data_IF_960586696269
#
_entry.id   IF_960586696269
#
_cell.length_a   1.000
_cell.length_b   1.000
_cell.length_c   1.000
_cell.angle_alpha   90.00
_cell.angle_beta   90.00
_cell.angle_gamma   90.00
#
_symmetry.space_group_name_H-M   'P 1'
#
loop_
_entity.id
_entity.type
_entity.pdbx_description
1 polymer ?
#
# COMPACT_ATOMS: atom_id res chain seq x y z
N UNK A 1 19.19 56.26 46.56
CA UNK A 1 19.05 55.57 45.43
C UNK A 1 20.29 54.57 45.67
N UNK A 2 20.43 53.41 45.61
CA UNK A 2 21.31 52.48 46.29
C UNK A 2 21.70 51.99 44.34
N UNK A 3 23.31 52.18 44.12
CA UNK A 3 23.73 51.97 42.80
C UNK A 3 23.06 50.37 42.51
N UNK A 4 22.46 50.51 41.04
CA UNK A 4 22.49 48.95 40.43
C UNK A 4 23.69 48.10 40.19
N UNK A 5 23.69 47.37 40.83
CA UNK A 5 24.47 46.25 41.04
C UNK A 5 25.30 46.25 39.09
N UNK A 6 26.21 46.30 38.98
CA UNK A 6 27.00 46.23 37.62
C UNK A 6 26.58 44.95 36.38
N UNK A 7 26.34 44.05 37.40
CA UNK A 7 25.99 42.35 36.70
C UNK A 7 24.54 42.55 36.02
N UNK A 8 23.60 43.26 36.36
CA UNK A 8 22.30 43.50 35.62
C UNK A 8 22.32 44.25 34.13
N UNK A 9 23.40 45.40 33.71
CA UNK A 9 23.55 46.04 32.84
C UNK A 9 24.26 44.61 31.61
N UNK A 10 25.53 43.98 32.36
CA UNK A 10 25.69 43.07 31.85
C UNK A 10 24.65 41.84 31.43
N UNK A 11 23.82 41.57 32.27
CA UNK A 11 22.93 40.49 31.73
C UNK A 11 22.12 41.03 30.64
N UNK A 12 22.08 42.55 30.54
CA UNK A 12 20.84 42.70 29.30
C UNK A 12 21.57 43.03 27.98
N UNK A 13 22.90 43.46 28.30
CA UNK A 13 24.17 43.32 27.13
C UNK A 13 24.22 42.52 26.73
N UNK A 14 24.78 41.42 27.16
CA UNK A 14 25.28 40.17 26.71
C UNK A 14 24.12 39.22 26.04
N UNK A 15 23.02 39.05 27.21
CA UNK A 15 21.95 38.51 26.32
C UNK A 15 20.61 38.43 25.84
N UNK A 16 20.65 39.66 25.43
CA UNK A 16 19.81 40.55 24.50
C UNK A 16 17.84 40.06 24.98
N UNK A 17 17.32 39.15 23.87
CA UNK A 17 15.95 38.73 24.08
C UNK A 17 16.25 37.25 24.43
N UNK A 18 17.05 36.73 24.41
CA UNK A 18 17.36 34.92 24.86
C UNK A 18 17.07 34.99 26.39
N UNK A 19 15.98 34.17 26.42
CA UNK A 19 16.19 33.47 27.74
C UNK A 19 16.26 32.03 28.50
N UNK A 20 17.69 32.26 28.40
CA UNK A 20 18.67 31.62 29.11
C UNK A 20 18.38 30.46 30.10
N UNK A 21 18.23 29.36 29.85
CA UNK A 21 18.28 28.35 31.70
C UNK A 21 19.19 29.18 32.66
N UNK A 22 18.45 28.97 34.39
CA UNK A 22 19.62 29.65 34.93
C UNK A 22 20.67 29.25 34.83
N UNK A 23 21.20 27.53 34.65
CA UNK A 23 22.51 27.43 35.18
C UNK A 23 23.53 27.95 33.84
N UNK A 24 22.80 28.50 32.84
CA UNK A 24 24.09 29.24 31.62
C UNK A 24 23.74 30.38 32.21
N UNK A 25 22.85 30.93 32.87
CA UNK A 25 23.44 32.17 33.56
C UNK A 25 24.55 32.46 34.57
N UNK A 26 24.47 31.14 35.42
CA UNK A 26 25.14 30.95 36.61
C UNK A 26 26.42 30.99 35.95
N UNK A 27 26.82 30.32 34.66
CA UNK A 27 28.27 29.69 34.36
C UNK A 27 28.63 30.67 33.42
N UNK A 28 27.51 31.42 32.70
CA UNK A 28 27.93 32.19 31.81
C UNK A 28 28.47 33.68 32.63
N UNK A 29 28.09 34.13 34.10
CA UNK A 29 28.47 35.55 34.62
C UNK A 29 29.04 35.70 35.48
N UNK A 30 29.19 33.78 36.10
CA UNK A 30 29.75 34.28 37.08
C UNK A 30 29.38 34.89 38.41
N UNK A 31 27.61 34.79 38.63
CA UNK A 31 26.84 35.19 39.16
C UNK A 31 26.79 34.55 40.66
N UNK A 32 26.47 34.47 41.73
CA UNK A 32 26.49 33.50 43.07
C UNK A 32 24.93 33.71 43.36
N UNK A 33 24.92 32.07 44.06
CA UNK A 33 23.62 31.82 44.55
C UNK A 33 22.47 33.22 45.26
N UNK A 34 23.17 33.58 46.13
CA UNK A 34 22.66 34.74 46.71
C UNK A 34 22.44 36.04 46.22
N UNK A 35 23.38 36.28 45.08
CA UNK A 35 22.68 37.25 44.42
C UNK A 35 21.84 36.64 42.98
N UNK A 36 21.58 35.44 42.81
CA UNK A 36 20.29 35.70 41.96
C UNK A 36 19.02 35.59 42.51
N UNK A 37 19.06 34.96 43.89
CA UNK A 37 17.80 35.46 45.23
C UNK A 37 17.73 36.85 45.06
N UNK A 38 18.61 37.83 45.46
CA UNK A 38 17.68 38.79 45.23
C UNK A 38 17.53 39.44 44.20
N UNK A 39 18.50 39.14 43.04
CA UNK A 39 17.46 39.76 40.98
C UNK A 39 15.67 38.69 41.70
N UNK A 40 15.49 37.73 41.68
CA UNK A 40 14.43 37.15 41.68
C UNK A 40 13.17 37.92 42.72
N UNK A 41 13.95 38.02 44.35
CA UNK A 41 13.51 39.27 44.69
C UNK A 41 13.20 40.45 43.89
N UNK A 42 13.89 41.06 43.97
CA UNK A 42 13.68 42.67 43.29
C UNK A 42 12.77 42.52 42.07
N UNK A 43 13.13 41.59 41.25
CA UNK A 43 11.72 41.39 40.08
C UNK A 43 10.45 41.10 40.18
N UNK A 44 10.04 40.65 41.99
CA UNK A 44 8.72 40.19 42.20
C UNK A 44 8.41 41.37 42.66
N UNK A 45 9.27 42.57 43.76
CA UNK A 45 8.87 43.50 43.81
C UNK A 45 8.85 44.48 43.66
N UNK A 46 9.60 44.98 41.97
CA UNK A 46 8.82 45.53 40.90
C UNK A 46 7.68 45.20 40.11
N UNK A 47 7.04 44.33 40.39
CA UNK A 47 5.71 43.99 39.68
C UNK A 47 4.86 44.18 41.04
N UNK A 48 4.38 45.54 41.18
CA UNK A 48 3.59 46.09 42.14
C UNK A 48 2.18 45.62 41.76
N UNK A 49 1.45 44.53 42.17
CA UNK A 49 -0.02 44.01 42.13
C UNK A 49 -0.86 45.55 41.99
N UNK A 50 -0.63 46.36 40.99
CA UNK A 50 -1.74 47.78 41.16
C UNK A 50 -3.18 46.88 40.95
N UNK A 51 -4.26 47.40 41.86
CA UNK A 51 -5.39 46.78 42.31
C UNK A 51 -5.85 45.69 41.20
N UNK A 52 -5.68 44.41 41.19
CA UNK A 52 -6.10 43.32 40.96
C UNK A 52 -7.34 43.12 41.87
N UNK A 53 -8.18 43.90 41.43
CA UNK A 53 -9.90 43.11 41.92
C UNK A 53 -10.22 41.64 42.13
N UNK A 54 -10.34 41.13 42.78
CA UNK A 54 -10.39 39.79 42.77
C UNK A 54 -11.84 38.90 42.14
N UNK A 55 -11.44 38.76 40.64
CA UNK A 55 -12.15 38.04 39.75
C UNK A 55 -12.37 36.62 39.92
N UNK A 56 -13.72 36.39 39.97
CA UNK A 56 -14.73 35.28 40.10
C UNK A 56 -14.43 34.60 39.03
N UNK A 57 -13.54 34.07 38.14
CA UNK A 57 -13.51 33.52 37.27
C UNK A 57 -14.39 32.53 36.28
N UNK A 58 -15.28 31.83 37.29
CA UNK A 58 -16.80 31.55 36.62
C UNK A 58 -17.85 32.73 36.17
N UNK A 59 -17.87 33.53 36.74
CA UNK A 59 -18.95 34.85 36.30
C UNK A 59 -18.37 35.75 35.27
N UNK A 60 -16.99 35.42 34.95
CA UNK A 60 -16.47 36.61 34.34
C UNK A 60 -16.45 35.48 32.86
N UNK A 61 -16.11 34.57 32.76
CA UNK A 61 -16.03 33.61 31.34
C UNK A 61 -17.52 33.65 31.53
N UNK A 62 -18.79 33.64 32.08
CA UNK A 62 -20.04 33.62 31.67
C UNK A 62 -20.83 34.81 30.87
N UNK A 63 -20.33 36.08 31.40
CA UNK A 63 -20.50 37.23 31.51
C UNK A 63 -19.81 37.83 29.61
N UNK A 64 -18.20 36.88 29.38
CA UNK A 64 -17.30 37.12 28.16
C UNK A 64 -18.53 36.19 27.18
N UNK A 65 -18.65 35.15 27.75
CA UNK A 65 -19.55 34.38 26.80
C UNK A 65 -21.35 34.90 26.34
N UNK A 66 -21.35 35.67 27.45
CA UNK A 66 -22.59 36.23 26.99
C UNK A 66 -22.28 37.48 26.16
N UNK A 67 -21.29 38.00 26.43
CA UNK A 67 -21.24 39.48 25.51
C UNK A 67 -20.77 39.21 24.08
N UNK A 68 -20.28 37.85 24.15
CA UNK A 68 -19.14 37.66 22.70
C UNK A 68 -17.92 37.74 22.80
N UNK A 69 -17.15 38.39 23.97
CA UNK A 69 -15.94 39.08 24.16
C UNK A 69 -14.56 37.58 24.38
N UNK A 70 -14.00 37.55 23.41
CA UNK A 70 -12.99 36.32 23.58
C UNK A 70 -11.68 37.39 24.29
N UNK A 71 -11.47 38.26 25.13
CA UNK A 71 -10.39 38.16 25.93
C UNK A 71 -8.88 38.04 25.50
N UNK A 72 -8.76 36.67 25.14
CA UNK A 72 -7.59 35.69 24.75
C UNK A 72 -7.49 36.40 23.40
N UNK A 73 -8.78 36.23 22.50
CA UNK A 73 -8.17 36.76 20.89
C UNK A 73 -8.21 38.40 21.08
N UNK A 74 -8.52 39.24 21.70
CA UNK A 74 -8.39 40.50 21.74
C UNK A 74 -6.83 40.78 22.51
N UNK A 75 -6.26 39.95 23.25
CA UNK A 75 -4.86 40.10 23.60
C UNK A 75 -3.54 39.18 22.78
N UNK A 76 -4.51 38.30 21.87
CA UNK A 76 -3.37 37.94 20.65
C UNK A 76 -3.44 38.89 19.23
N UNK A 77 -4.28 39.85 19.63
CA UNK A 77 -4.06 41.09 18.55
C UNK A 77 -2.68 41.90 18.97
N UNK A 78 -3.06 42.70 20.39
CA UNK A 78 -2.58 43.31 20.71
C UNK A 78 -0.89 43.08 20.85
N UNK A 79 -0.68 41.89 21.57
CA UNK A 79 0.68 40.88 21.79
C UNK A 79 1.53 41.06 20.23
N UNK A 80 0.32 40.42 18.97
CA UNK A 80 0.98 40.36 17.91
C UNK A 80 0.85 41.51 16.85
N UNK A 81 0.26 42.87 17.16
CA UNK A 81 -0.17 43.96 16.42
C UNK A 81 -1.16 43.27 15.46
N UNK A 82 -1.42 42.26 15.02
CA UNK A 82 -2.49 42.25 14.12
C UNK A 82 -4.11 41.93 14.01
N UNK A 83 -4.53 42.66 12.79
CA UNK A 83 -6.30 42.68 13.12
C UNK A 83 -6.63 41.11 12.95
N UNK A 84 -8.12 41.32 13.47
CA UNK A 84 -8.69 40.05 13.42
C UNK A 84 -9.29 38.62 12.36
N UNK A 85 -9.17 39.69 11.80
CA UNK A 85 -9.32 39.06 9.98
C UNK A 85 -7.77 38.22 9.89
N UNK A 86 -6.74 38.24 10.44
CA UNK A 86 -5.35 37.77 10.22
C UNK A 86 -5.07 36.76 10.91
N UNK A 87 -6.12 36.82 12.33
CA UNK A 87 -6.21 35.71 13.01
C UNK A 87 -7.29 34.73 12.99
N UNK A 88 -8.60 35.09 12.11
CA UNK A 88 -9.43 34.60 12.05
C UNK A 88 -8.80 33.37 10.37
N UNK A 89 -7.78 33.97 9.63
CA UNK A 89 -7.38 32.98 8.69
C UNK A 89 -6.26 32.20 8.75
N UNK A 90 -5.57 32.30 9.93
CA UNK A 90 -4.20 31.95 10.81
C UNK A 90 -5.69 30.04 11.33
N UNK A 91 -6.39 30.88 12.02
CA UNK A 91 -7.61 29.89 12.57
C UNK A 91 -7.67 28.97 11.80
N UNK A 92 -8.65 29.67 10.46
CA UNK A 92 -8.88 28.48 9.10
C UNK A 92 -8.20 27.97 8.81
N UNK A 93 -6.59 28.14 8.52
CA UNK A 93 -5.69 27.10 8.12
C UNK A 93 -5.30 26.65 8.99
N UNK A 94 -5.36 26.31 10.16
CA UNK A 94 -4.88 25.85 11.02
C UNK A 94 -5.90 24.46 11.25
N UNK A 95 -7.11 24.88 11.00
CA UNK A 95 -8.65 24.13 11.43
C UNK A 95 -7.98 22.97 9.88
N UNK A 96 -7.84 23.78 8.93
CA UNK A 96 -7.86 22.67 7.54
C UNK A 96 -6.43 21.66 7.38
N UNK A 97 -5.37 22.18 8.40
CA UNK A 97 -4.34 21.56 8.50
C UNK A 97 -4.72 20.44 9.67
N UNK A 98 -5.56 20.54 10.40
CA UNK A 98 -5.60 19.38 11.31
C UNK A 98 -6.51 18.35 10.55
N UNK A 99 -7.59 18.92 10.04
CA UNK A 99 -8.45 18.03 8.86
C UNK A 99 -7.83 17.41 7.88
N UNK A 100 -7.04 17.79 7.70
CA UNK A 100 -5.96 16.72 6.16
C UNK A 100 -5.28 15.78 7.25
N UNK A 101 -4.75 16.26 8.48
CA UNK A 101 -3.74 15.53 9.48
C UNK A 101 -4.78 14.02 10.03
N UNK A 102 -6.21 14.16 9.97
CA UNK A 102 -7.18 13.27 10.27
C UNK A 102 -7.50 12.62 8.92
N UNK A 103 -7.64 13.26 7.86
CA UNK A 103 -7.84 12.48 6.66
C UNK A 103 -6.14 11.14 6.27
N UNK A 104 -5.54 11.95 6.28
CA UNK A 104 -4.11 11.24 5.98
C UNK A 104 -4.10 10.19 7.28
N UNK A 105 -4.20 10.59 8.80
CA UNK A 105 -4.09 9.10 9.42
C UNK A 105 -5.39 8.60 9.00
N UNK A 106 -6.71 8.28 8.85
CA UNK A 106 -7.59 7.73 8.18
C UNK A 106 -7.13 6.52 6.75
N UNK A 107 -6.52 7.56 6.29
CA UNK A 107 -6.19 6.97 4.72
C UNK A 107 -5.13 5.94 5.10
N UNK A 108 -3.79 5.79 6.22
CA UNK A 108 -3.20 5.10 6.40
C UNK A 108 -3.66 4.17 7.02
N UNK A 109 -4.31 4.14 7.97
CA UNK A 109 -5.09 2.54 8.29
C UNK A 109 -5.95 2.10 7.70
N UNK A 110 -6.27 2.83 6.41
CA UNK A 110 -7.14 1.81 5.56
C UNK A 110 -6.11 1.24 4.92
N UNK A 111 -4.82 1.65 3.84
CA UNK A 111 -4.01 1.37 3.23
C UNK A 111 -3.14 -0.02 4.29
N UNK A 112 -2.42 0.42 5.19
CA UNK A 112 -1.64 -0.56 6.22
C UNK A 112 -2.71 -1.87 6.39
N UNK A 113 -4.12 -1.74 6.52
CA UNK A 113 -4.62 -2.86 7.05
C UNK A 113 -5.28 -3.42 5.89
N UNK A 114 -5.49 -3.07 4.35
CA UNK A 114 -5.67 -3.49 3.47
C UNK A 114 -5.07 -4.96 3.08
N UNK A 115 -3.61 -5.74 3.44
CA UNK A 115 -3.22 -6.83 3.43
C UNK A 115 -4.27 -7.90 4.66
N UNK A 116 -3.88 -7.49 5.79
CA UNK A 116 -4.97 -8.19 6.83
C UNK A 116 -5.57 -8.47 6.70
N UNK A 117 -6.69 -7.41 6.42
CA UNK A 117 -8.51 -7.57 5.91
C UNK A 117 -8.73 -8.34 4.96
N UNK A 118 -7.72 -8.35 3.54
CA UNK A 118 -8.01 -9.28 2.71
C UNK A 118 -7.59 -10.96 2.72
N UNK A 119 -6.71 -10.70 3.75
CA UNK A 119 -6.09 -12.42 4.53
C UNK A 119 -7.58 -12.73 5.20
N UNK A 120 -7.56 -11.77 5.75
CA UNK A 120 -9.27 -12.37 6.57
C UNK A 120 -10.51 -12.30 6.14
N UNK A 121 -10.55 -11.86 4.73
CA UNK A 121 -11.77 -11.91 4.13
C UNK A 121 -11.87 -13.48 2.89
N UNK A 122 -10.28 -13.63 2.95
CA UNK A 122 -9.95 -14.65 2.14
C UNK A 122 -10.37 -15.67 2.81
N UNK A 123 -9.76 -15.74 4.40
CA UNK A 123 -10.01 -16.95 5.35
C UNK A 123 -11.44 -17.39 5.67
N UNK A 124 -12.03 -16.07 5.40
CA UNK A 124 -13.90 -16.05 5.88
C UNK A 124 -14.39 -16.77 4.44
N UNK A 125 -13.94 -17.01 3.32
CA UNK A 125 -14.51 -17.21 2.32
C UNK A 125 -14.84 -15.99 1.21
N UNK A 126 -14.84 -14.80 1.73
CA UNK A 126 -15.72 -13.67 0.95
C UNK A 126 -14.33 -13.56 0.24
N UNK A 127 -15.08 -13.42 -1.52
CA UNK A 127 -14.13 -12.21 -2.20
C UNK A 127 -14.23 -11.05 -2.08
N UNK A 128 -13.57 -10.31 -1.64
CA UNK A 128 -13.55 -8.88 -1.64
C UNK A 128 -14.05 -8.29 -2.86
N UNK A 129 -13.85 -9.03 -4.01
CA UNK A 129 -14.38 -8.15 -5.45
C UNK A 129 -15.85 -8.43 -5.86
N UNK A 130 -16.23 -9.90 -5.36
CA UNK A 130 -18.16 -10.30 -4.93
C UNK A 130 -18.56 -8.98 -4.01
N UNK A 131 -18.20 -8.86 -3.09
CA UNK A 131 -18.53 -7.99 -2.22
C UNK A 131 -18.92 -6.53 -2.91
N UNK A 132 -17.72 -5.77 -3.06
CA UNK A 132 -18.03 -4.64 -3.84
C UNK A 132 -18.44 -4.40 -4.96
N UNK A 133 -18.84 -5.55 -5.74
CA UNK A 133 -19.92 -5.46 -6.84
C UNK A 133 -20.88 -5.69 -6.19
N UNK A 134 -21.29 -6.57 -5.25
CA UNK A 134 -22.50 -6.69 -4.74
C UNK A 134 -23.21 -5.54 -3.84
N UNK A 135 -22.30 -4.63 -3.65
CA UNK A 135 -22.63 -3.10 -2.62
C UNK A 135 -23.00 -2.12 -3.84
N UNK A 136 -21.99 -2.30 -5.31
CA UNK A 136 -22.41 -1.46 -6.50
C UNK A 136 -23.48 -1.33 -6.97
N UNK A 137 -23.82 -2.71 -7.48
CA UNK A 137 -24.96 -2.89 -8.10
C UNK A 137 -26.22 -3.44 -7.23
N UNK A 138 -26.38 -3.22 -6.11
CA UNK A 138 -27.46 -3.19 -5.18
C UNK A 138 -27.88 -4.75 -5.05
N UNK A 139 -27.02 -5.54 -5.43
CA UNK A 139 -27.98 -6.82 -5.97
C UNK A 139 -27.33 -8.62 -4.29
N UNK A 140 -27.98 -8.64 -3.67
CA UNK A 140 -27.52 -10.36 -2.80
C UNK A 140 -26.02 -10.38 -2.90
N UNK A 141 -25.02 -10.83 -1.90
CA UNK A 141 -23.75 -11.47 -1.43
C UNK A 141 -24.36 -13.36 -2.49
N UNK A 142 -25.34 -13.89 -2.11
CA UNK A 142 -25.70 -15.27 -2.33
C UNK A 142 -25.74 -15.24 -4.07
N UNK A 143 -26.39 -14.64 -4.67
CA UNK A 143 -26.35 -14.42 -6.31
C UNK A 143 -25.28 -13.85 -6.82
N UNK A 144 -24.07 -13.40 -6.27
CA UNK A 144 -23.06 -13.32 -7.32
C UNK A 144 -22.00 -14.24 -7.06
N UNK A 145 -22.28 -15.26 -5.41
CA UNK A 145 -21.21 -16.28 -4.93
C UNK A 145 -21.90 -17.69 -5.60
N UNK A 146 -23.04 -17.72 -5.86
CA UNK A 146 -23.67 -18.41 -7.17
C UNK A 146 -23.53 -18.34 -8.26
N UNK A 147 -22.96 -16.91 -9.24
CA UNK A 147 -22.99 -16.73 -10.33
C UNK A 147 -21.82 -16.70 -10.77
N UNK A 148 -20.27 -17.34 -9.75
CA UNK A 148 -19.52 -17.17 -9.87
C UNK A 148 -19.60 -18.90 -10.33
N UNK A 149 -19.96 -19.65 -11.50
CA UNK A 149 -19.73 -20.39 -11.92
C UNK A 149 -18.40 -21.30 -10.85
N UNK A 150 -18.46 -22.49 -9.59
CA UNK A 150 -17.35 -23.74 -9.07
C UNK A 150 -17.48 -24.07 -10.64
N UNK A 151 -15.70 -23.46 -10.93
CA UNK A 151 -15.23 -24.28 -12.09
C UNK A 151 -15.98 -25.56 -12.37
N UNK A 152 -16.66 -26.29 -13.23
CA UNK A 152 -17.35 -27.27 -13.26
C UNK A 152 -15.89 -28.29 -13.06
N UNK A 153 -15.65 -29.37 -12.17
CA UNK A 153 -14.99 -30.27 -11.98
C UNK A 153 -15.28 -30.75 -13.35
N UNK A 154 -14.01 -30.55 -14.54
CA UNK A 154 -14.09 -30.77 -16.00
C UNK A 154 -14.03 -32.20 -15.53
N UNK A 155 -14.99 -32.87 -15.96
CA UNK A 155 -15.16 -34.30 -15.21
C UNK A 155 -14.43 -35.28 -16.11
N UNK A 156 -13.21 -35.03 -16.94
CA UNK A 156 -12.25 -35.43 -17.23
C UNK A 156 -11.50 -36.51 -16.95
N UNK A 157 -11.78 -36.94 -15.54
CA UNK A 157 -10.47 -38.08 -15.03
C UNK A 157 -9.60 -38.09 -15.47
N UNK A 158 -8.81 -38.09 -15.15
CA UNK A 158 -7.22 -38.43 -15.91
C UNK A 158 -7.02 -39.97 -16.55
N UNK A 159 -8.04 -40.78 -16.32
CA UNK A 159 -8.04 -41.53 -17.00
C UNK A 159 -8.96 -42.23 -18.61
N UNK A 160 -9.76 -40.90 -18.72
CA UNK A 160 -10.44 -40.55 -20.13
C UNK A 160 -9.38 -40.38 -20.61
N UNK A 161 -8.54 -39.59 -20.26
CA UNK A 161 -7.33 -38.71 -21.00
C UNK A 161 -6.07 -40.07 -21.48
N UNK A 162 -5.88 -40.80 -20.26
CA UNK A 162 -4.56 -42.10 -20.90
C UNK A 162 -5.66 -42.63 -21.76
N UNK A 163 -7.26 -42.98 -21.72
CA UNK A 163 -7.62 -44.03 -22.40
C UNK A 163 -7.64 -43.63 -24.16
N UNK A 164 -7.58 -41.94 -24.11
CA UNK A 164 -7.28 -41.59 -25.29
C UNK A 164 -6.38 -41.61 -26.06
N UNK A 165 -5.10 -41.57 -25.25
CA UNK A 165 -3.16 -42.10 -25.46
C UNK A 165 -3.52 -42.84 -25.49
N UNK A 166 -3.44 -43.56 -24.69
CA UNK A 166 -3.61 -45.36 -25.45
C UNK A 166 -3.93 -45.78 -26.54
N UNK A 167 -5.13 -45.29 -26.92
CA UNK A 167 -6.22 -45.82 -28.08
C UNK A 167 -5.45 -44.92 -29.43
N UNK A 168 -5.11 -43.87 -29.20
CA UNK A 168 -4.25 -42.86 -30.39
C UNK A 168 -2.61 -43.91 -30.56
N UNK A 169 -1.70 -44.08 -29.64
CA UNK A 169 -1.03 -45.09 -29.59
C UNK A 169 -1.31 -46.37 -30.14
N UNK A 170 -2.39 -47.31 -29.87
CA UNK A 170 -2.46 -48.29 -30.85
C UNK A 170 -2.86 -47.71 -32.30
N UNK A 171 -3.66 -47.35 -32.50
CA UNK A 171 -4.04 -46.40 -34.11
C UNK A 171 -2.59 -46.18 -34.96
N UNK A 172 -1.86 -45.56 -34.02
CA UNK A 172 -0.44 -45.61 -34.78
C UNK A 172 0.48 -46.78 -34.80
N UNK A 173 0.86 -47.59 -34.00
CA UNK A 173 0.77 -49.13 -34.17
C UNK A 173 0.11 -49.81 -35.36
N UNK A 174 -0.83 -50.00 -35.03
CA UNK A 174 -1.99 -50.52 -36.22
C UNK A 174 -1.44 -50.24 -37.51
N UNK A 175 -1.50 -48.86 -37.56
CA UNK A 175 -0.81 -48.09 -39.00
C UNK A 175 0.14 -48.71 -39.24
N UNK A 176 1.25 -48.77 -38.82
CA UNK A 176 2.93 -49.20 -39.10
C UNK A 176 2.82 -50.22 -39.75
N UNK A 177 1.71 -51.22 -38.88
CA UNK A 177 1.97 -53.00 -39.29
C UNK A 177 1.40 -53.05 -40.55
N UNK A 178 0.10 -52.05 -40.62
CA UNK A 178 -0.41 -52.24 -42.34
C UNK A 178 0.33 -51.58 -43.49
N UNK A 179 1.44 -50.78 -43.07
CA UNK A 179 2.49 -49.99 -44.16
C UNK A 179 3.66 -50.85 -44.22
N UNK A 180 3.76 -51.88 -43.26
CA UNK A 180 4.84 -53.00 -43.25
C UNK A 180 4.33 -53.90 -44.15
N UNK A 181 3.04 -54.41 -43.75
CA UNK A 181 2.22 -55.37 -44.34
C UNK A 181 2.44 -55.27 -46.23
N UNK A 182 1.93 -54.37 -46.54
CA UNK A 182 2.23 -53.51 -47.88
C UNK A 182 2.92 -53.15 -48.81
N UNK A 183 4.58 -52.90 -48.03
CA UNK A 183 5.91 -52.46 -48.46
C UNK A 183 6.21 -54.10 -48.83
N UNK A 184 6.18 -55.09 -47.96
CA UNK A 184 6.46 -56.45 -47.74
C UNK A 184 5.97 -57.26 -49.21
N UNK A 185 4.29 -56.85 -49.20
CA UNK A 185 3.78 -57.81 -50.49
C UNK A 185 4.16 -56.55 -51.45
N UNK A 186 4.21 -55.54 -51.61
CA UNK A 186 5.27 -54.99 -53.11
C UNK A 186 7.11 -55.64 -53.13
N UNK A 187 7.75 -55.90 -51.85
CA UNK A 187 8.76 -56.47 -52.45
C UNK A 187 8.26 -57.92 -52.88
N UNK A 188 7.44 -58.33 -52.60
CA UNK A 188 7.04 -60.23 -53.42
C UNK A 188 6.27 -59.77 -54.61
N UNK A 189 5.74 -59.10 -55.26
CA UNK A 189 5.44 -59.08 -56.27
C UNK A 189 6.79 -58.34 -57.12
N UNK A 190 7.44 -57.13 -56.51
CA UNK A 190 8.79 -57.07 -57.21
C UNK A 190 9.35 -58.73 -57.86
N UNK A 191 10.02 -59.31 -56.57
CA UNK A 191 10.15 -60.50 -56.50
C UNK A 191 9.85 -61.26 -57.77
N UNK A 192 8.93 -61.65 -57.70
CA UNK A 192 8.19 -62.72 -58.39
C UNK A 192 8.16 -62.21 -59.80
N UNK A 193 8.03 -60.90 -60.37
CA UNK A 193 8.38 -60.30 -61.37
C UNK A 193 9.36 -60.01 -62.13
N UNK A 194 10.64 -60.26 -61.14
CA UNK A 194 11.92 -60.51 -61.78
C UNK A 194 12.13 -62.03 -62.06
N UNK A 195 11.91 -62.92 -60.68
CA UNK A 195 11.97 -63.95 -61.28
C UNK A 195 11.09 -65.10 -63.04
N UNK A 196 10.04 -63.94 -63.27
CA UNK A 196 9.55 -64.43 -64.75
C UNK A 196 9.99 -63.89 -65.69
N UNK A 197 11.06 -62.53 -65.15
CA UNK A 197 11.81 -62.01 -66.19
C UNK A 197 13.34 -63.17 -66.73
N UNK A 198 13.65 -63.16 -65.64
CA UNK A 198 14.78 -64.37 -65.92
C UNK A 198 14.43 -65.81 -66.47
N UNK A 199 13.20 -66.28 -66.27
CA UNK A 199 12.63 -67.76 -66.78
C UNK A 199 12.75 -67.45 -67.79
N UNK A 200 11.90 -66.20 -68.28
CA UNK A 200 11.74 -65.87 -69.76
C UNK A 200 12.44 -65.87 -71.02
N UNK A 201 13.76 -64.87 -70.16
CA UNK A 201 15.04 -64.91 -70.83
C UNK A 201 15.58 -66.40 -71.18
N UNK A 202 15.52 -67.17 -70.30
CA UNK A 202 16.45 -68.61 -70.48
C UNK A 202 15.22 -69.56 -71.36
N UNK A 203 13.92 -68.84 -71.63
CA UNK A 203 13.20 -69.59 -72.53
C UNK A 203 13.59 -69.72 -74.20
N UNK A 204 13.86 -67.98 -74.03
CA UNK A 204 14.51 -67.20 -75.53
C UNK A 204 15.78 -67.70 -75.73
N UNK A 205 16.67 -67.86 -74.62
CA UNK A 205 18.11 -68.22 -75.14
C UNK A 205 18.17 -69.34 -75.63
N UNK A 206 16.88 -70.69 -75.67
CA UNK A 206 17.37 -72.11 -75.56
C UNK A 206 16.60 -72.34 -76.55
N UNK A 207 15.41 -71.45 -77.11
CA UNK A 207 14.22 -71.19 -78.33
C UNK A 207 15.76 -71.01 -79.99
N UNK A 208 16.37 -70.14 -79.62
CA UNK A 208 17.29 -69.39 -80.90
C UNK A 208 18.82 -70.54 -81.05
N UNK A 209 18.82 -71.94 -79.82
CA UNK A 209 19.93 -72.54 -80.44
C UNK A 209 19.18 -73.78 -81.11
N UNK A 210 17.90 -73.87 -81.16
CA UNK A 210 17.12 -75.27 -82.49
C UNK A 210 16.90 -74.44 -83.95
N UNK A 211 17.36 -73.45 -84.24
CA UNK A 211 17.03 -73.04 -85.27
C UNK A 211 18.01 -72.46 -86.56
N UNK A 212 19.64 -73.86 -85.97
CA UNK A 212 20.30 -73.46 -87.01
C UNK A 212 20.71 -75.16 -87.00
N UNK A 213 19.90 -75.80 -87.74
CA UNK A 213 20.30 -77.10 -88.35
C UNK A 213 19.64 -77.40 -89.86
#
# INVERSE_FOLDING_TARGET
>A
MSPRPESIKKVMDVLGDFNPSEDKIKKTLGIDEDELRQINEEKQTISSPKDRIPINRKLTKKAQDTLGINLSREKLMDVFGVDEDTINWAESEESEHKENLIKKSRENIVSSNKRTLQKALSKMGIDPSNHKIARTLGVSEELLNHGVLKPQPSSWSPAYALFFITLFILAVTFYLIIQQKQNFLDLKTLLDQQNQFINNNHHRHNSNFNNHH
#
